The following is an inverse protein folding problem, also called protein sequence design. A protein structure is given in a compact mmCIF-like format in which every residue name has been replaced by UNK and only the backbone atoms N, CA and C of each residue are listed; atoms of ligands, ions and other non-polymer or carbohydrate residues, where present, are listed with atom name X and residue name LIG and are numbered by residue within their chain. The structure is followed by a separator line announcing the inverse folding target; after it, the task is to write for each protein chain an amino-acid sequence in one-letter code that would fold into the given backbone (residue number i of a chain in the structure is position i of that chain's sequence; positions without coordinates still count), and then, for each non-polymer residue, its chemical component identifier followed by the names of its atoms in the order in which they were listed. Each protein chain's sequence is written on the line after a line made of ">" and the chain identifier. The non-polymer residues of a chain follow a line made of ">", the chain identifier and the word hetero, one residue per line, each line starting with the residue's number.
data_IF_269471076242
#
_entry.id   IF_269471076242
#
_cell.length_a   1.000
_cell.length_b   1.000
_cell.length_c   1.000
_cell.angle_alpha   90.00
_cell.angle_beta   90.00
_cell.angle_gamma   90.00
#
_symmetry.space_group_name_H-M   'P 1'
#
loop_
_entity.id
_entity.type
_entity.pdbx_description
1 polymer ?
#
# COMPACT_ATOMS: atom_id res chain seq x y z
N UNK A 1 27.91 -29.43 -20.66
CA UNK A 1 26.81 -29.17 -21.65
C UNK A 1 25.54 -29.89 -20.35
N UNK A 2 25.21 -29.03 -19.56
CA UNK A 2 23.62 -27.40 -19.45
C UNK A 2 22.51 -28.45 -20.63
N UNK A 3 21.47 -28.54 -19.66
CA UNK A 3 20.59 -27.61 -18.76
C UNK A 3 19.46 -28.47 -18.54
N UNK A 4 19.22 -28.44 -16.73
CA UNK A 4 18.19 -28.94 -16.54
C UNK A 4 17.13 -27.67 -15.85
N UNK A 5 16.23 -27.40 -16.69
CA UNK A 5 15.37 -26.07 -16.32
C UNK A 5 14.36 -26.44 -15.36
N UNK A 6 15.12 -25.52 -14.47
CA UNK A 6 14.16 -24.80 -13.10
C UNK A 6 14.74 -24.12 -12.42
N UNK A 7 14.48 -22.72 -12.12
CA UNK A 7 13.59 -22.36 -11.03
C UNK A 7 13.66 -20.84 -11.42
N UNK A 8 12.10 -20.25 -11.07
CA UNK A 8 12.24 -18.64 -10.77
C UNK A 8 11.00 -18.62 -10.40
N UNK A 9 10.26 -19.22 -9.45
CA UNK A 9 9.21 -18.49 -8.33
C UNK A 9 9.52 -18.42 -6.78
N UNK A 10 10.68 -18.51 -6.22
CA UNK A 10 11.09 -18.44 -4.71
C UNK A 10 12.20 -18.12 -4.04
N UNK A 11 12.63 -17.42 -5.11
CA UNK A 11 14.17 -16.38 -4.40
C UNK A 11 13.69 -14.87 -4.61
N UNK A 12 13.08 -14.62 -3.20
CA UNK A 12 13.03 -13.23 -2.84
C UNK A 12 11.64 -12.69 -2.04
N UNK A 13 11.62 -13.50 -0.75
CA UNK A 13 11.53 -12.66 0.45
C UNK A 13 11.55 -13.72 1.65
N UNK A 14 13.07 -13.38 1.92
CA UNK A 14 13.39 -14.03 3.63
C UNK A 14 13.20 -12.71 4.30
N UNK A 15 12.10 -12.18 4.36
CA UNK A 15 12.60 -11.00 5.31
C UNK A 15 12.58 -11.83 6.66
N UNK A 16 14.03 -10.96 7.16
CA UNK A 16 14.39 -11.94 8.23
C UNK A 16 13.48 -11.68 9.68
N UNK A 17 12.88 -12.84 9.81
CA UNK A 17 11.68 -12.91 11.27
C UNK A 17 9.88 -12.81 10.61
N UNK A 18 9.65 -13.31 9.72
CA UNK A 18 8.35 -13.84 9.24
C UNK A 18 8.53 -15.31 8.16
N UNK A 19 8.33 -16.20 9.10
CA UNK A 19 8.43 -17.27 8.69
C UNK A 19 7.25 -17.79 7.35
N UNK A 20 7.67 -17.91 6.49
CA UNK A 20 6.30 -17.93 5.64
C UNK A 20 5.05 -19.40 5.32
N UNK A 21 4.62 -19.24 6.39
CA UNK A 21 3.64 -20.62 6.76
C UNK A 21 2.32 -20.59 5.96
N UNK A 22 2.80 -20.64 4.42
CA UNK A 22 2.14 -20.60 3.56
C UNK A 22 0.76 -22.00 3.57
N UNK A 23 0.17 -22.11 4.42
CA UNK A 23 -0.97 -23.53 4.51
C UNK A 23 -1.54 -23.05 3.44
N UNK A 24 -1.92 -23.71 2.60
CA UNK A 24 -2.21 -23.55 1.23
C UNK A 24 -3.58 -24.02 1.43
N UNK A 25 -4.75 -23.12 1.93
CA UNK A 25 -6.57 -23.50 2.07
C UNK A 25 -6.86 -23.47 0.50
N UNK A 26 -8.13 -24.13 0.72
CA UNK A 26 -8.82 -24.38 -0.39
C UNK A 26 -9.51 -23.16 -0.61
N UNK A 27 -9.45 -22.23 -2.24
CA UNK A 27 -9.74 -21.29 -3.01
C UNK A 27 -11.10 -20.94 -1.68
N UNK A 28 -12.30 -22.05 -1.83
CA UNK A 28 -13.46 -21.58 -1.21
C UNK A 28 -13.22 -20.60 0.38
N UNK A 29 -12.61 -21.75 1.09
CA UNK A 29 -11.84 -21.15 2.29
C UNK A 29 -11.60 -19.73 2.48
N UNK A 30 -10.61 -19.25 1.51
CA UNK A 30 -9.83 -18.31 1.22
C UNK A 30 -10.53 -16.89 1.10
N UNK A 31 -11.62 -17.06 0.23
CA UNK A 31 -12.89 -16.18 -0.29
C UNK A 31 -13.98 -16.42 1.10
N UNK A 32 -14.25 -17.03 1.91
CA UNK A 32 -14.90 -17.11 3.04
C UNK A 32 -14.42 -16.11 3.81
N UNK A 33 -13.25 -16.69 4.47
CA UNK A 33 -13.01 -16.30 5.17
C UNK A 33 -12.40 -14.61 5.00
N UNK A 34 -11.60 -14.06 3.97
CA UNK A 34 -11.57 -12.98 3.35
C UNK A 34 -12.85 -11.74 2.96
N UNK A 35 -14.16 -12.49 3.17
CA UNK A 35 -15.47 -11.69 3.34
C UNK A 35 -15.94 -11.45 4.32
N UNK A 36 -15.42 -12.20 5.35
CA UNK A 36 -15.56 -12.04 7.02
C UNK A 36 -14.70 -11.06 7.01
N UNK A 37 -13.16 -11.16 6.82
CA UNK A 37 -12.15 -10.05 7.02
C UNK A 37 -12.84 -8.36 6.53
N UNK A 38 -13.62 -8.53 5.26
CA UNK A 38 -13.81 -7.42 4.75
C UNK A 38 -14.81 -7.03 5.28
N UNK A 39 -15.87 -7.67 5.63
CA UNK A 39 -17.10 -7.03 6.74
C UNK A 39 -16.54 -6.68 8.34
N UNK A 40 -15.32 -7.06 8.50
CA UNK A 40 -15.02 -6.98 9.67
C UNK A 40 -14.43 -5.38 9.70
N UNK A 41 -13.40 -5.13 8.60
CA UNK A 41 -12.75 -4.07 8.84
C UNK A 41 -14.00 -2.76 8.25
N UNK A 42 -14.78 -3.30 6.87
CA UNK A 42 -16.13 -2.48 6.85
C UNK A 42 -16.71 -1.68 8.24
N UNK A 43 -16.87 -3.00 9.18
CA UNK A 43 -18.08 -2.71 10.19
C UNK A 43 -17.14 -2.07 11.10
N UNK A 44 -15.56 -2.22 11.21
CA UNK A 44 -14.95 -1.08 12.33
C UNK A 44 -14.98 0.06 11.80
N UNK A 45 -14.60 0.23 10.08
CA UNK A 45 -14.55 2.00 9.94
C UNK A 45 -15.98 2.47 9.92
N UNK A 46 -17.14 1.99 9.78
CA UNK A 46 -18.33 2.64 9.93
C UNK A 46 -18.56 3.74 11.39
N UNK A 47 -17.69 3.01 12.30
CA UNK A 47 -18.17 4.00 13.67
C UNK A 47 -17.07 4.68 13.92
N UNK A 48 -16.11 4.90 12.96
CA UNK A 48 -15.11 6.19 13.07
C UNK A 48 -15.84 7.52 12.63
N UNK A 49 -15.00 8.99 13.43
CA UNK A 49 -15.57 9.92 12.86
C UNK A 49 -14.79 10.31 11.56
N UNK A 50 -15.17 11.18 10.72
CA UNK A 50 -14.80 11.01 9.35
C UNK A 50 -13.23 11.67 9.61
N UNK A 51 -12.37 12.55 10.38
CA UNK A 51 -10.98 12.64 10.51
C UNK A 51 -10.59 11.17 10.77
N UNK A 52 -10.79 10.84 11.38
CA UNK A 52 -10.02 9.08 11.63
C UNK A 52 -10.82 7.98 10.50
N UNK A 53 -11.46 8.63 9.67
CA UNK A 53 -12.22 7.24 8.55
C UNK A 53 -11.00 7.18 7.25
N UNK A 54 -10.29 5.94 7.24
CA UNK A 54 -9.32 5.82 5.99
C UNK A 54 -9.58 6.74 4.81
N UNK A 55 -10.58 6.34 4.32
CA UNK A 55 -11.13 7.08 2.92
C UNK A 55 -11.05 8.00 3.29
N UNK A 56 -11.39 8.82 3.79
CA UNK A 56 -12.01 10.30 4.11
C UNK A 56 -10.29 10.86 4.06
N UNK A 57 -9.65 10.54 5.14
CA UNK A 57 -7.97 10.85 5.26
C UNK A 57 -7.36 10.79 3.76
N UNK A 58 -7.44 9.69 3.10
CA UNK A 58 -6.92 9.55 1.61
C UNK A 58 -7.93 10.37 0.93
N UNK A 59 -8.89 10.46 0.75
CA UNK A 59 -9.44 11.78 0.07
C UNK A 59 -9.05 12.90 -0.15
N UNK A 60 -8.80 13.15 1.24
CA UNK A 60 -8.38 14.71 1.93
C UNK A 60 -6.88 15.14 1.15
N UNK A 61 -6.27 14.10 0.94
CA UNK A 61 -4.53 14.27 0.97
C UNK A 61 -4.60 14.31 -0.89
N UNK A 62 -5.61 13.49 -2.02
CA UNK A 62 -5.38 12.83 -2.94
C UNK A 62 -4.83 14.39 -4.06
N UNK A 63 -6.04 15.24 -3.67
CA UNK A 63 -5.85 16.60 -5.06
C UNK A 63 -4.48 17.26 -4.42
N UNK A 64 -4.00 17.28 -3.62
CA UNK A 64 -2.99 17.97 -2.97
C UNK A 64 -1.58 17.41 -3.71
N UNK A 65 -1.43 16.40 -3.48
CA UNK A 65 -0.37 15.23 -3.89
C UNK A 65 -0.05 14.84 -4.97
N UNK A 66 -1.36 15.06 -6.01
CA UNK A 66 -1.39 15.16 -7.54
C UNK A 66 -0.89 15.93 -8.03
N UNK A 67 -1.27 17.40 -7.10
CA UNK A 67 -0.91 18.47 -7.76
C UNK A 67 0.73 19.00 -7.20
N UNK A 68 1.15 18.37 -6.24
CA UNK A 68 2.94 18.41 -5.94
C UNK A 68 3.47 17.83 -7.17
N UNK A 69 3.11 16.32 -6.83
CA UNK A 69 3.45 15.70 -7.91
C UNK A 69 3.78 16.39 -9.54
N UNK A 70 2.97 16.66 -10.18
CA UNK A 70 2.56 17.81 -11.09
C UNK A 70 3.74 19.02 -11.27
N UNK A 71 3.61 19.34 -10.01
CA UNK A 71 4.26 20.66 -9.51
C UNK A 71 6.03 19.86 -10.02
N UNK A 72 6.53 19.13 -9.50
CA UNK A 72 7.74 18.65 -8.99
C UNK A 72 8.24 18.39 -10.78
N UNK A 73 7.35 17.58 -11.67
CA UNK A 73 7.78 17.15 -12.59
C UNK A 73 7.97 18.44 -13.49
N UNK A 74 7.38 19.11 -13.19
CA UNK A 74 7.92 20.68 -14.30
C UNK A 74 8.80 21.78 -13.19
N UNK A 75 9.12 21.39 -12.58
CA UNK A 75 10.27 22.06 -11.65
C UNK A 75 11.41 22.22 -12.34
N UNK A 76 12.23 23.03 -12.65
CA UNK A 76 13.55 22.87 -13.16
C UNK A 76 14.24 22.80 -12.27
N UNK A 77 14.28 23.21 -10.95
CA UNK A 77 15.22 23.23 -9.62
C UNK A 77 15.15 22.16 -9.41
N UNK A 78 16.36 21.31 -8.97
CA UNK A 78 16.33 19.46 -8.68
C UNK A 78 16.07 19.35 -6.84
N UNK A 79 16.53 20.65 -6.37
CA UNK A 79 16.24 21.00 -4.63
C UNK A 79 14.63 21.12 -4.42
N UNK A 80 14.06 21.71 -5.49
CA UNK A 80 12.56 22.30 -5.36
C UNK A 80 12.04 20.63 -5.30
N UNK A 81 12.28 20.35 -6.34
CA UNK A 81 11.62 18.78 -6.70
C UNK A 81 11.96 17.58 -5.96
N UNK A 82 12.54 17.93 -5.14
CA UNK A 82 13.02 16.59 -4.03
C UNK A 82 12.61 17.53 -2.67
N UNK A 83 12.27 18.33 -2.64
CA UNK A 83 10.97 18.85 -1.44
C UNK A 83 9.74 18.44 -2.01
N UNK A 84 9.31 19.04 -2.79
CA UNK A 84 8.09 18.72 -3.44
C UNK A 84 7.13 17.41 -3.33
N UNK A 85 8.31 16.45 -3.78
CA UNK A 85 8.19 15.03 -3.75
C UNK A 85 8.13 14.18 -1.88
N UNK A 86 8.96 14.74 -1.81
CA UNK A 86 9.23 14.44 0.47
C UNK A 86 7.69 15.14 1.00
N UNK A 87 7.46 16.18 0.54
CA UNK A 87 6.35 16.41 1.49
C UNK A 87 4.50 15.66 0.97
N UNK A 88 5.02 15.62 -0.30
CA UNK A 88 3.83 14.44 -0.92
C UNK A 88 4.06 13.55 -0.43
N UNK A 89 5.20 12.70 -0.12
CA UNK A 89 5.01 11.67 0.79
C UNK A 89 4.67 11.69 1.73
N UNK A 90 5.30 12.38 2.47
CA UNK A 90 5.04 12.53 4.00
C UNK A 90 3.66 12.82 4.18
N UNK A 91 3.03 13.54 3.24
CA UNK A 91 1.74 13.63 3.41
C UNK A 91 0.78 12.20 3.15
N UNK A 92 1.20 11.77 2.19
CA UNK A 92 0.19 10.27 1.95
C UNK A 92 0.56 9.71 2.96
N UNK A 93 2.12 9.07 3.70
CA UNK A 93 1.57 8.33 4.39
C UNK A 93 1.43 8.71 5.49
N UNK A 94 1.40 9.98 6.38
CA UNK A 94 0.51 10.30 7.30
C UNK A 94 -0.80 9.72 7.45
N UNK A 95 -1.51 9.96 6.00
CA UNK A 95 -2.96 9.97 5.45
C UNK A 95 -3.48 8.58 5.51
N UNK A 96 -2.21 7.53 5.72
CA UNK A 96 -2.57 5.71 5.88
C UNK A 96 -2.64 5.54 6.85
N UNK A 97 -1.94 6.29 8.20
CA UNK A 97 -2.69 6.07 9.38
C UNK A 97 -0.94 5.24 10.06
#
# INVERSE_FOLDING_TARGET
>A
MLTLKQFLWGDRMDLIGIENEAEFFPSGTLSDVLKEELQDITARWSGLDKAAHPIERLARVTAPTIEALRQARNASNADRRKELVRDAHHSFLSALG
#
